data_IF_283352635890
#
_entry.id   IF_283352635890
#
_cell.length_a   1.000
_cell.length_b   1.000
_cell.length_c   1.000
_cell.angle_alpha   90.00
_cell.angle_beta   90.00
_cell.angle_gamma   90.00
#
_symmetry.space_group_name_H-M   'P 1'
#
loop_
_entity.id
_entity.type
_entity.pdbx_description
1 polymer ?
#
# COMPACT_ATOMS: atom_id res chain seq x y z
N UNK A 1 19.96 19.28 19.77
CA UNK A 1 20.06 17.75 20.78
C UNK A 1 18.63 17.40 21.04
N UNK A 2 17.71 17.36 20.43
CA UNK A 2 16.38 16.34 20.46
C UNK A 2 15.89 15.37 19.48
N UNK A 3 16.32 14.04 19.46
CA UNK A 3 15.99 13.15 18.16
C UNK A 3 15.81 12.20 19.25
N UNK A 4 14.06 11.99 19.42
CA UNK A 4 13.36 11.07 20.04
C UNK A 4 12.26 10.93 20.29
N UNK A 5 10.64 10.83 19.44
CA UNK A 5 10.04 10.67 19.73
C UNK A 5 8.88 10.38 18.55
N UNK A 6 9.06 9.30 17.50
CA UNK A 6 8.15 9.06 16.47
C UNK A 6 8.71 7.87 15.42
N UNK A 7 8.75 7.01 16.47
CA UNK A 7 8.38 5.45 16.41
C UNK A 7 7.32 4.73 17.05
N UNK A 8 6.38 5.01 17.25
CA UNK A 8 5.45 4.71 18.06
C UNK A 8 3.47 4.91 17.60
N UNK A 9 3.63 5.13 16.66
CA UNK A 9 1.95 4.85 16.39
C UNK A 9 1.48 4.70 14.85
N UNK A 10 0.98 2.71 14.48
CA UNK A 10 -0.26 3.18 13.91
C UNK A 10 0.34 1.43 13.61
N UNK A 11 -0.25 0.87 13.99
CA UNK A 11 -1.23 -0.84 13.78
C UNK A 11 -2.57 -0.65 13.88
N UNK A 12 -3.24 -0.39 13.16
CA UNK A 12 -4.43 -1.32 12.34
C UNK A 12 -4.15 -1.78 10.89
N UNK A 13 -3.85 -2.54 11.10
CA UNK A 13 -3.14 -3.44 9.27
C UNK A 13 -3.94 -4.01 9.17
N UNK A 14 -5.47 -4.62 9.34
CA UNK A 14 -6.49 -5.53 9.22
C UNK A 14 -7.63 -4.77 8.49
N UNK A 15 -7.72 -3.66 7.72
CA UNK A 15 -9.12 -3.34 7.17
C UNK A 15 -9.03 -2.84 6.09
N UNK A 16 -7.54 -3.51 5.09
CA UNK A 16 -7.61 -3.29 3.63
C UNK A 16 -7.19 -4.49 2.91
N UNK A 17 -6.86 -5.99 3.68
CA UNK A 17 -6.65 -7.23 3.14
C UNK A 17 -9.02 -7.13 3.54
N UNK A 18 -9.12 -7.42 2.54
CA UNK A 18 -10.16 -8.32 2.43
C UNK A 18 -10.10 -9.38 3.56
N UNK A 19 -11.26 -9.68 4.47
CA UNK A 19 -10.35 -10.58 4.92
C UNK A 19 -10.74 -12.08 4.72
N UNK A 20 -11.68 -12.59 3.17
CA UNK A 20 -11.28 -13.11 2.37
C UNK A 20 -10.21 -13.45 1.62
N UNK A 21 -9.27 -12.37 1.57
CA UNK A 21 -8.11 -13.34 0.87
C UNK A 21 -6.99 -13.85 2.12
N UNK A 22 -7.08 -13.16 2.88
CA UNK A 22 -5.76 -13.41 3.93
C UNK A 22 -6.87 -15.03 4.38
N UNK A 23 -8.12 -14.65 4.86
CA UNK A 23 -8.56 -16.16 5.24
C UNK A 23 -8.39 -17.28 3.89
N UNK A 24 -8.63 -16.88 3.04
CA UNK A 24 -8.06 -18.08 2.00
C UNK A 24 -7.21 -18.43 1.66
N UNK A 25 -5.98 -17.58 1.80
CA UNK A 25 -4.72 -18.33 2.42
C UNK A 25 -4.35 -19.31 2.83
N UNK A 26 -5.06 -18.73 4.63
CA UNK A 26 -4.58 -19.11 5.81
C UNK A 26 -5.81 -20.43 5.33
N UNK A 27 -6.67 -20.41 5.36
CA UNK A 27 -7.24 -21.68 5.01
C UNK A 27 -6.98 -22.78 4.14
N UNK A 28 -6.16 -22.59 2.99
CA UNK A 28 -5.44 -23.18 1.73
C UNK A 28 -4.08 -23.61 2.68
N UNK A 29 -3.85 -22.90 3.57
CA UNK A 29 -2.26 -23.67 4.34
C UNK A 29 -2.58 -24.52 5.49
N UNK A 30 -3.89 -23.92 6.17
CA UNK A 30 -4.28 -25.20 7.09
C UNK A 30 -4.72 -26.27 7.06
N UNK A 31 -5.55 -26.04 5.27
CA UNK A 31 -6.18 -27.77 4.55
C UNK A 31 -4.80 -27.74 4.48
N UNK A 32 -3.33 -27.45 3.75
CA UNK A 32 -2.43 -27.98 3.53
C UNK A 32 -1.50 -29.13 4.19
N UNK A 33 -1.60 -28.22 5.42
CA UNK A 33 -1.03 -28.33 6.91
C UNK A 33 -1.63 -29.74 7.32
N UNK A 34 -3.13 -29.62 7.64
CA UNK A 34 -3.75 -30.63 8.03
C UNK A 34 -3.92 -32.09 7.04
N UNK A 35 -3.56 -31.47 5.84
CA UNK A 35 -3.54 -32.81 4.99
C UNK A 35 -1.90 -33.23 5.48
N UNK A 36 -1.10 -32.92 5.63
CA UNK A 36 0.59 -33.14 6.15
C UNK A 36 0.13 -34.10 7.31
N UNK A 37 -0.28 -33.65 8.37
CA UNK A 37 0.00 -33.93 9.70
C UNK A 37 -1.42 -35.36 10.16
N UNK A 38 -2.73 -35.36 9.21
CA UNK A 38 -3.30 -36.90 9.65
C UNK A 38 -2.64 -37.43 9.11
N UNK A 39 -1.50 -37.75 7.41
CA UNK A 39 -0.82 -38.93 6.92
C UNK A 39 -0.02 -39.08 7.78
N UNK A 40 0.35 -38.95 9.05
CA UNK A 40 1.83 -39.02 9.38
C UNK A 40 2.19 -40.42 9.37
N UNK A 41 1.02 -41.47 9.31
CA UNK A 41 0.72 -43.06 9.40
C UNK A 41 1.42 -43.50 8.20
N UNK A 42 1.24 -42.73 7.17
CA UNK A 42 1.16 -43.12 6.21
C UNK A 42 2.64 -42.63 5.40
N UNK A 43 3.01 -41.58 5.66
CA UNK A 43 4.59 -40.36 5.37
C UNK A 43 5.71 -41.78 5.44
N UNK A 44 5.76 -42.37 6.54
CA UNK A 44 6.86 -43.63 7.13
C UNK A 44 6.88 -44.71 6.12
N UNK A 45 5.92 -44.86 5.74
CA UNK A 45 5.77 -45.98 4.69
C UNK A 45 6.62 -45.18 3.76
N UNK A 46 6.67 -44.07 2.98
CA UNK A 46 7.33 -43.20 2.13
C UNK A 46 8.43 -42.86 1.85
N UNK A 47 9.24 -43.16 3.34
CA UNK A 47 10.95 -42.86 2.76
C UNK A 47 11.22 -41.19 3.11
N UNK A 48 10.69 -40.54 3.53
CA UNK A 48 10.81 -39.34 3.72
C UNK A 48 11.53 -38.97 5.32
N UNK A 49 12.58 -38.67 5.25
CA UNK A 49 13.35 -38.38 6.44
C UNK A 49 12.77 -36.95 7.16
N UNK A 50 12.42 -36.95 8.30
CA UNK A 50 12.14 -36.16 8.89
C UNK A 50 12.91 -34.57 8.68
N UNK A 51 13.52 -34.58 8.13
CA UNK A 51 14.94 -33.13 7.93
C UNK A 51 14.37 -32.64 6.51
N UNK A 52 13.67 -33.48 5.90
CA UNK A 52 12.65 -33.33 4.61
C UNK A 52 11.94 -32.50 4.75
N UNK A 53 10.95 -32.98 5.41
CA UNK A 53 9.78 -31.95 6.04
C UNK A 53 10.08 -31.52 6.52
N UNK A 54 10.72 -30.84 7.48
CA UNK A 54 11.24 -29.96 8.17
C UNK A 54 11.69 -28.67 7.70
N UNK A 55 12.96 -28.79 6.36
CA UNK A 55 13.14 -27.90 4.66
C UNK A 55 12.07 -27.57 4.51
N UNK A 56 11.30 -28.63 4.09
CA UNK A 56 9.82 -28.15 3.15
C UNK A 56 8.93 -27.28 4.07
N UNK A 57 8.56 -27.52 5.25
CA UNK A 57 7.70 -26.63 5.86
C UNK A 57 8.31 -25.24 6.01
N UNK A 58 9.84 -25.40 6.11
CA UNK A 58 10.53 -23.80 6.37
C UNK A 58 10.67 -23.05 5.14
N UNK A 59 10.43 -23.96 4.08
CA UNK A 59 10.12 -22.81 2.57
C UNK A 59 8.67 -22.79 2.54
N UNK A 60 8.15 -23.58 2.81
CA UNK A 60 6.54 -23.18 2.64
C UNK A 60 6.35 -21.96 3.38
N UNK A 61 6.22 -21.94 4.57
CA UNK A 61 6.73 -20.91 5.90
C UNK A 61 6.55 -19.33 5.20
N UNK A 62 8.29 -19.84 5.00
CA UNK A 62 9.38 -18.77 4.52
C UNK A 62 8.27 -17.64 2.93
N UNK A 63 7.79 -18.55 2.50
CA UNK A 63 7.18 -17.69 0.96
C UNK A 63 5.91 -17.51 1.64
N UNK A 64 5.12 -18.02 2.34
CA UNK A 64 3.80 -17.21 2.83
C UNK A 64 4.10 -15.78 3.86
N UNK A 65 5.25 -15.99 4.72
CA UNK A 65 5.32 -14.68 5.04
C UNK A 65 6.04 -13.51 4.43
N UNK A 66 6.41 -14.31 3.24
CA UNK A 66 6.78 -12.88 2.00
C UNK A 66 6.00 -12.64 1.76
N UNK A 67 4.97 -13.38 0.99
CA UNK A 67 3.66 -13.07 0.47
C UNK A 67 3.05 -11.90 1.47
N UNK A 68 2.96 -12.93 2.41
CA UNK A 68 1.93 -11.73 3.73
C UNK A 68 2.77 -10.28 3.76
N UNK A 69 3.84 -10.12 3.74
CA UNK A 69 4.93 -8.92 3.57
C UNK A 69 4.78 -8.19 2.48
N UNK A 70 4.68 -9.04 1.14
CA UNK A 70 4.43 -7.96 -0.06
C UNK A 70 3.24 -7.72 0.11
N UNK A 71 2.14 -7.96 0.23
CA UNK A 71 0.73 -7.88 0.23
C UNK A 71 -0.32 -7.28 1.10
N UNK A 72 0.20 -7.49 2.36
CA UNK A 72 -0.90 -7.05 3.73
C UNK A 72 0.06 -5.82 4.49
N UNK A 73 1.68 -5.94 4.31
CA UNK A 73 2.53 -4.65 5.34
C UNK A 73 2.28 -3.51 4.62
N UNK A 74 1.40 -2.85 5.32
CA UNK A 74 1.74 -1.31 5.10
C UNK A 74 2.87 -0.68 6.20
N UNK A 75 4.22 -0.50 5.34
CA UNK A 75 5.17 -0.23 6.58
C UNK A 75 4.81 1.58 6.78
N UNK A 76 4.16 2.36 5.62
CA UNK A 76 4.67 3.92 5.30
C UNK A 76 6.07 4.28 4.98
N UNK A 77 6.54 3.34 4.32
CA UNK A 77 7.98 3.39 3.50
C UNK A 77 7.14 3.54 1.82
N UNK A 78 8.38 3.67 1.33
CA UNK A 78 8.36 3.95 -0.61
C UNK A 78 8.47 2.47 -0.43
N UNK A 79 7.43 2.02 -2.06
CA UNK A 79 7.44 0.86 -2.61
C UNK A 79 8.43 0.09 -2.82
N UNK A 80 9.97 1.07 -3.40
CA UNK A 80 11.06 0.64 -3.46
C UNK A 80 11.89 0.08 -2.46
N UNK A 81 11.11 0.64 -1.30
CA UNK A 81 12.37 0.46 0.26
C UNK A 81 11.39 -0.81 0.31
N UNK A 82 10.18 -1.08 0.03
CA UNK A 82 9.68 -2.24 0.20
C UNK A 82 10.18 -3.97 -0.21
N UNK A 83 10.65 -3.18 -1.84
CA UNK A 83 11.13 -4.31 -2.67
C UNK A 83 12.61 -4.44 -2.31
N UNK A 84 13.27 -3.43 -1.50
CA UNK A 84 14.67 -3.54 -1.42
C UNK A 84 14.76 -4.54 0.23
N UNK A 85 13.77 -4.09 0.60
CA UNK A 85 13.75 -5.54 1.74
C UNK A 85 13.48 -6.93 1.89
N UNK A 86 12.69 -6.86 1.06
CA UNK A 86 12.35 -8.42 0.37
C UNK A 86 13.66 -9.03 -0.28
N UNK A 87 14.72 -7.68 -1.11
CA UNK A 87 15.30 -8.74 -1.77
C UNK A 87 16.52 -8.74 -1.18
N UNK A 88 16.62 -8.38 0.10
CA UNK A 88 17.81 -8.43 1.12
C UNK A 88 17.09 -9.45 1.95
N UNK A 89 16.43 -10.00 2.03
CA UNK A 89 15.81 -11.00 2.60
C UNK A 89 16.36 -12.14 1.96
N UNK A 90 15.80 -12.04 0.78
CA UNK A 90 15.92 -13.62 -0.37
C UNK A 90 17.78 -13.26 -0.72
N UNK A 91 18.62 -12.48 -0.91
CA UNK A 91 19.72 -12.05 -0.86
C UNK A 91 20.76 -13.19 0.48
N UNK A 92 19.70 -13.30 2.14
CA UNK A 92 19.93 -13.23 3.50
C UNK A 92 19.90 -15.20 2.48
N UNK A 93 18.76 -15.51 2.37
CA UNK A 93 18.22 -17.41 1.74
C UNK A 93 19.35 -17.37 0.80
N UNK A 94 20.02 -16.96 -0.28
CA UNK A 94 20.78 -17.39 -0.88
C UNK A 94 21.75 -17.22 -0.34
N UNK A 95 22.33 -16.47 0.17
CA UNK A 95 24.02 -16.21 1.09
C UNK A 95 23.55 -17.60 2.03
N UNK A 96 23.03 -17.77 2.68
CA UNK A 96 22.86 -18.98 3.57
C UNK A 96 23.00 -20.58 2.92
N UNK A 97 21.96 -20.71 1.53
CA UNK A 97 22.28 -21.68 0.58
C UNK A 97 23.57 -21.96 0.20
N UNK A 98 24.19 -20.78 -0.45
CA UNK A 98 25.04 -20.82 -0.92
C UNK A 98 26.20 -21.47 0.34
N UNK A 99 25.83 -21.40 1.70
CA UNK A 99 26.92 -21.74 2.65
C UNK A 99 26.61 -23.55 2.91
N UNK A 100 24.81 -23.92 2.67
CA UNK A 100 25.37 -24.94 2.91
C UNK A 100 25.22 -26.49 2.75
N UNK A 101 25.30 -27.28 2.91
CA UNK A 101 26.03 -28.55 2.91
C UNK A 101 25.05 -30.15 2.07
N UNK A 102 24.00 -29.33 2.67
CA UNK A 102 22.64 -30.54 2.09
C UNK A 102 21.70 -29.87 1.18
N UNK A 103 21.98 -30.68 -0.10
CA UNK A 103 21.23 -30.84 -1.15
C UNK A 103 19.71 -30.27 -0.97
N UNK A 104 19.15 -30.73 -0.09
CA UNK A 104 17.76 -30.47 0.12
C UNK A 104 17.12 -29.25 0.46
N UNK A 105 18.20 -28.86 1.62
CA UNK A 105 17.66 -27.42 2.03
C UNK A 105 18.33 -26.19 0.78
N UNK A 106 19.15 -26.56 0.02
CA UNK A 106 19.40 -25.82 -1.32
C UNK A 106 18.86 -25.56 -1.80
N UNK A 107 17.70 -26.75 -2.17
CA UNK A 107 16.88 -27.17 -3.38
C UNK A 107 15.36 -25.92 -2.76
N UNK A 108 15.01 -26.23 -1.53
CA UNK A 108 14.41 -25.30 -1.05
C UNK A 108 14.47 -24.19 -0.56
N UNK A 109 15.54 -23.58 -0.93
CA UNK A 109 16.24 -22.25 -0.70
C UNK A 109 16.03 -21.67 -1.84
N UNK A 110 16.15 -22.05 -2.80
CA UNK A 110 16.30 -21.79 -4.54
C UNK A 110 14.48 -21.71 -5.03
N UNK A 111 13.84 -22.45 -4.55
CA UNK A 111 12.63 -22.56 -5.00
C UNK A 111 11.27 -21.24 -3.95
N UNK A 112 12.29 -20.81 -2.37
CA UNK A 112 11.39 -19.85 -1.91
C UNK A 112 12.23 -18.29 -2.75
N UNK A 113 13.21 -18.63 -3.36
CA UNK A 113 14.09 -17.30 -3.91
C UNK A 113 13.26 -17.22 -5.01
N UNK A 114 12.91 -18.17 -5.96
CA UNK A 114 12.42 -18.30 -7.53
C UNK A 114 10.48 -18.01 -6.81
N UNK A 115 10.10 -18.55 -6.41
CA UNK A 115 8.78 -18.31 -5.93
C UNK A 115 8.08 -16.62 -5.62
N UNK A 116 8.77 -16.24 -4.31
CA UNK A 116 9.36 -14.97 -4.03
C UNK A 116 9.42 -14.02 -5.04
N UNK A 117 10.07 -14.14 -5.97
CA UNK A 117 10.66 -13.66 -7.11
C UNK A 117 9.48 -12.58 -7.70
N UNK A 118 8.90 -14.26 -8.69
CA UNK A 118 7.89 -14.07 -9.22
C UNK A 118 6.01 -13.26 -8.56
N UNK A 119 6.42 -14.03 -7.47
CA UNK A 119 5.72 -12.77 -6.67
C UNK A 119 5.26 -11.34 -6.38
N UNK A 120 6.93 -10.95 -6.22
CA UNK A 120 7.32 -9.67 -6.31
C UNK A 120 6.70 -9.18 -7.57
N UNK A 121 7.76 -9.73 -9.23
CA UNK A 121 7.63 -9.53 -10.19
C UNK A 121 6.22 -8.94 -10.50
N UNK A 122 5.08 -9.93 -10.06
CA UNK A 122 3.55 -9.94 -10.42
C UNK A 122 2.80 -8.55 -9.51
N UNK A 123 3.37 -8.45 -7.98
CA UNK A 123 2.87 -7.36 -7.47
C UNK A 123 3.38 -6.02 -8.23
N UNK A 124 4.58 -6.22 -8.44
CA UNK A 124 5.63 -4.63 -9.47
C UNK A 124 4.85 -4.43 -10.55
N UNK A 125 4.48 -5.49 -11.14
CA UNK A 125 3.49 -5.39 -13.18
C UNK A 125 2.15 -4.92 -12.49
N UNK A 126 1.35 -5.37 -11.66
CA UNK A 126 0.31 -5.15 -10.85
C UNK A 126 0.16 -2.99 -10.50
N UNK A 127 0.92 -3.11 -9.32
CA UNK A 127 0.92 -1.84 -9.28
C UNK A 127 1.47 -0.80 -10.14
N UNK A 128 2.16 -1.17 -11.18
CA UNK A 128 1.93 -0.09 -11.68
C UNK A 128 2.03 0.35 -12.79
N UNK A 129 0.99 -0.75 -13.10
CA UNK A 129 -0.02 -1.23 -14.47
C UNK A 129 0.71 -1.56 -15.49
N UNK A 130 1.67 -2.20 -15.84
CA UNK A 130 2.70 -2.08 -16.82
C UNK A 130 2.66 -3.02 -18.17
N UNK A 131 1.11 -2.93 -18.38
CA UNK A 131 0.88 -4.39 -19.59
C UNK A 131 0.84 -5.37 -19.55
N UNK A 132 0.60 -6.23 -20.56
CA UNK A 132 0.60 -7.56 -20.84
C UNK A 132 1.70 -8.02 -21.33
N UNK A 133 2.32 -6.74 -22.31
CA UNK A 133 3.28 -6.99 -22.84
C UNK A 133 4.81 -7.07 -22.01
N UNK A 134 5.01 -5.69 -21.12
CA UNK A 134 5.80 -5.74 -20.43
C UNK A 134 5.72 -7.29 -19.21
N UNK A 135 4.63 -7.57 -18.64
CA UNK A 135 4.45 -8.69 -17.98
C UNK A 135 5.13 -10.47 -18.78
N UNK A 136 4.68 -9.94 -20.41
CA UNK A 136 5.19 -11.19 -20.52
C UNK A 136 6.79 -11.62 -20.70
N UNK A 137 7.10 -10.37 -21.34
CA UNK A 137 8.48 -10.34 -21.80
C UNK A 137 9.49 -10.50 -20.12
N UNK A 138 8.94 -9.75 -18.87
CA UNK A 138 9.59 -9.76 -17.68
C UNK A 138 9.44 -11.66 -17.56
N UNK A 139 8.52 -12.06 -17.38
CA UNK A 139 8.51 -13.69 -17.19
C UNK A 139 9.23 -14.41 -18.51
N UNK A 140 9.45 -14.06 -19.19
CA UNK A 140 10.13 -14.56 -20.09
C UNK A 140 11.63 -14.38 -20.02
N UNK A 141 12.25 -13.07 -19.34
CA UNK A 141 13.31 -12.69 -18.84
C UNK A 141 13.47 -13.59 -17.56
N UNK A 142 12.83 -14.17 -16.93
CA UNK A 142 13.18 -14.49 -15.50
C UNK A 142 13.34 -16.25 -15.89
N UNK A 143 12.28 -16.67 -16.70
CA UNK A 143 12.34 -17.69 -17.25
C UNK A 143 13.91 -18.12 -18.10
N UNK A 144 14.09 -17.56 -18.38
CA UNK A 144 15.95 -17.35 -19.52
C UNK A 144 16.84 -16.95 -18.49
N UNK A 145 16.73 -16.59 -17.17
CA UNK A 145 17.62 -16.24 -16.39
C UNK A 145 17.46 -17.73 -15.61
N UNK A 146 16.71 -18.36 -15.04
CA UNK A 146 16.68 -19.75 -14.60
C UNK A 146 16.67 -21.13 -15.09
N UNK A 147 16.92 -20.95 -16.72
CA UNK A 147 17.09 -22.03 -17.26
C UNK A 147 18.60 -22.04 -17.20
N UNK A 148 19.46 -20.63 -17.55
CA UNK A 148 20.91 -20.00 -17.68
C UNK A 148 21.20 -20.51 -16.34
N UNK A 149 20.86 -20.29 -14.98
CA UNK A 149 21.45 -20.44 -13.80
C UNK A 149 21.43 -22.35 -13.80
N UNK A 150 20.22 -22.94 -14.05
CA UNK A 150 20.49 -24.04 -14.17
C UNK A 150 21.40 -24.95 -14.56
N UNK A 151 21.76 -24.34 -15.94
CA UNK A 151 22.58 -24.40 -17.19
C UNK A 151 24.04 -24.79 -16.17
N UNK A 152 24.54 -22.96 -15.36
CA UNK A 152 25.53 -23.09 -14.70
C UNK A 152 25.89 -23.84 -13.31
N UNK A 153 24.96 -24.64 -12.93
CA UNK A 153 24.80 -25.22 -11.31
C UNK A 153 24.84 -26.61 -11.83
N UNK A 154 26.30 -27.29 -12.76
CA UNK A 154 26.29 -28.52 -13.04
C UNK A 154 27.61 -29.29 -11.75
N UNK A 155 26.68 -30.07 -11.00
CA UNK A 155 26.86 -31.02 -10.11
C UNK A 155 27.87 -30.68 -8.97
N UNK A 156 28.44 -29.78 -8.94
CA UNK A 156 29.98 -29.45 -7.75
C UNK A 156 30.27 -27.82 -7.55
N UNK A 157 29.95 -27.26 -8.48
CA UNK A 157 30.19 -25.78 -8.53
C UNK A 157 29.24 -24.63 -7.68
N UNK A 158 29.37 -24.09 -6.64
CA UNK A 158 28.75 -23.11 -6.22
C UNK A 158 28.86 -21.86 -7.01
N UNK A 159 27.43 -20.97 -7.09
CA UNK A 159 27.64 -19.86 -7.99
C UNK A 159 29.02 -19.12 -7.77
N UNK A 160 29.40 -18.98 -6.30
CA UNK A 160 29.84 -18.17 -5.86
C UNK A 160 30.44 -18.62 -4.25
N UNK A 161 31.81 -18.48 -3.96
CA UNK A 161 31.96 -18.75 -2.98
C UNK A 161 31.69 -18.77 -1.66
N UNK A 162 31.28 -19.24 -0.01
CA UNK A 162 30.54 -18.91 0.88
C UNK A 162 30.98 -17.74 1.36
N UNK A 163 32.22 -17.00 1.41
CA UNK A 163 32.95 -15.29 1.23
C UNK A 163 32.68 -14.51 0.55
N UNK A 164 32.14 -14.72 -0.60
CA UNK A 164 31.92 -13.53 -2.11
C UNK A 164 29.95 -13.33 -1.35
N UNK A 165 29.70 -14.28 -1.26
CA UNK A 165 28.02 -14.36 -0.77
C UNK A 165 28.31 -13.63 0.45
N UNK A 166 28.90 -13.59 1.80
CA UNK A 166 28.85 -12.87 2.50
C UNK A 166 28.99 -11.58 2.59
N UNK A 167 30.07 -11.05 1.92
CA UNK A 167 30.40 -9.59 1.40
C UNK A 167 29.27 -9.27 0.24
N UNK A 168 28.64 -10.22 -0.32
CA UNK A 168 27.36 -9.67 -1.34
C UNK A 168 26.48 -9.25 -0.58
N UNK A 169 25.93 -9.73 0.54
CA UNK A 169 24.66 -9.75 1.83
C UNK A 169 25.33 -8.26 2.34
N UNK A 170 26.15 -8.43 2.62
CA UNK A 170 26.69 -7.44 3.62
C UNK A 170 26.75 -5.94 2.60
N UNK A 171 27.16 -5.84 1.68
CA UNK A 171 27.18 -5.10 0.14
C UNK A 171 25.39 -4.79 0.03
N UNK A 172 24.92 -5.26 -0.01
CA UNK A 172 23.40 -5.43 0.08
C UNK A 172 22.55 -4.86 0.85
N UNK A 173 22.63 -5.39 2.38
CA UNK A 173 21.97 -4.95 3.03
C UNK A 173 22.39 -3.22 3.77
N UNK A 174 23.57 -2.98 3.52
CA UNK A 174 24.17 -1.45 3.58
C UNK A 174 23.86 -0.54 2.15
N UNK A 175 23.42 -1.11 1.64
CA UNK A 175 22.94 -0.52 0.04
C UNK A 175 20.98 -0.40 0.61
N UNK A 176 20.52 -1.50 1.26
CA UNK A 176 19.02 -1.08 1.51
C UNK A 176 19.15 -0.15 2.72
N UNK A 177 20.22 -0.27 3.32
CA UNK A 177 19.98 0.62 4.88
C UNK A 177 20.01 2.28 4.31
N UNK A 178 20.44 2.68 3.61
CA UNK A 178 20.67 3.65 3.08
C UNK A 178 19.72 4.41 2.61
N UNK A 179 19.34 3.55 1.25
CA UNK A 179 18.05 3.97 1.09
C UNK A 179 16.48 3.56 1.88
N UNK A 180 16.71 2.86 2.95
CA UNK A 180 15.67 3.76 3.88
C UNK A 180 15.86 4.29 4.23
N UNK A 181 16.82 4.74 5.29
CA UNK A 181 17.48 6.18 5.63
C UNK A 181 17.21 7.10 4.94
N UNK A 182 17.13 7.19 3.86
CA UNK A 182 16.80 8.29 2.68
C UNK A 182 15.32 8.29 2.59
N UNK A 183 14.90 7.30 2.29
CA UNK A 183 13.13 7.69 2.18
C UNK A 183 12.56 7.74 3.27
N UNK A 184 12.92 7.76 4.54
CA UNK A 184 12.25 8.04 5.96
C UNK A 184 12.66 9.29 6.28
N UNK A 185 13.97 9.68 5.65
CA UNK A 185 14.33 11.08 5.66
C UNK A 185 13.67 12.33 4.89
N UNK A 186 13.43 11.92 3.72
CA UNK A 186 12.99 12.91 2.89
C UNK A 186 11.69 12.65 3.08
N UNK A 187 10.89 11.92 3.29
CA UNK A 187 9.26 12.15 4.06
C UNK A 187 8.59 11.56 2.36
N UNK A 188 7.15 11.57 2.95
CA UNK A 188 5.90 11.40 1.58
C UNK A 188 5.69 12.12 0.57
N UNK A 189 4.99 12.24 -0.24
CA UNK A 189 4.14 13.25 -1.29
C UNK A 189 3.79 14.38 -0.46
N UNK A 190 4.01 15.72 -1.05
CA UNK A 190 3.69 16.82 -0.51
C UNK A 190 1.74 16.52 -1.38
N UNK A 191 1.14 17.05 -1.00
CA UNK A 191 -0.50 17.13 -0.93
C UNK A 191 -1.00 18.68 -1.02
N UNK A 192 -1.13 19.46 -2.00
CA UNK A 192 -1.95 20.64 -2.41
C UNK A 192 -3.28 20.67 -3.28
N UNK A 193 -4.04 21.19 -2.55
CA UNK A 193 -5.98 21.07 -2.61
C UNK A 193 -5.88 22.65 -3.14
N UNK A 194 -6.13 22.30 -4.56
CA UNK A 194 -6.32 23.43 -5.41
C UNK A 194 -8.06 23.66 -5.93
N UNK A 195 -8.63 24.62 -5.10
CA UNK A 195 -10.13 24.79 -5.25
C UNK A 195 -10.24 25.83 -6.32
N UNK A 196 -11.29 25.78 -6.92
CA UNK A 196 -11.80 26.70 -7.76
C UNK A 196 -12.73 27.81 -6.31
N UNK A 197 -12.60 29.11 -6.28
CA UNK A 197 -12.99 30.09 -5.69
C UNK A 197 -14.63 29.98 -5.91
N UNK A 198 -15.47 29.50 -6.87
CA UNK A 198 -16.80 29.98 -7.45
C UNK A 198 -16.98 28.46 -7.96
N UNK A 199 -17.63 27.69 -8.21
CA UNK A 199 -18.66 26.56 -8.49
C UNK A 199 -19.91 26.88 -9.22
N UNK A 200 -20.19 26.48 -10.31
CA UNK A 200 -21.75 26.57 -10.69
C UNK A 200 -22.09 25.02 -10.84
N UNK A 201 -23.47 25.20 -9.92
CA UNK A 201 -24.23 23.72 -10.13
C UNK A 201 -24.74 23.78 -11.00
N UNK A 202 -24.89 22.47 -12.19
CA UNK A 202 -25.77 22.30 -13.27
C UNK A 202 -26.95 21.91 -13.29
N UNK A 203 -27.38 22.67 -14.10
CA UNK A 203 -29.48 22.82 -13.83
C UNK A 203 -29.83 21.28 -14.00
N UNK A 204 -29.20 20.28 -14.04
CA UNK A 204 -29.42 18.79 -14.68
C UNK A 204 -29.07 17.64 -13.87
N UNK A 205 -29.22 17.89 -12.72
CA UNK A 205 -29.81 16.79 -11.41
C UNK A 205 -28.57 16.05 -11.16
N UNK A 206 -27.38 16.15 -11.53
CA UNK A 206 -26.16 15.45 -11.62
C UNK A 206 -25.66 16.12 -10.07
N UNK A 207 -26.12 15.35 -9.06
CA UNK A 207 -25.49 16.70 -7.70
C UNK A 207 -23.69 16.13 -7.26
N UNK A 208 -23.31 15.81 -8.28
CA UNK A 208 -21.67 15.77 -8.44
C UNK A 208 -21.53 17.38 -9.57
N UNK A 209 -20.20 17.45 -8.76
CA UNK A 209 -19.52 18.89 -9.66
C UNK A 209 -18.37 18.58 -9.25
N UNK A 210 -17.35 18.77 -10.11
CA UNK A 210 -16.07 19.23 -9.94
C UNK A 210 -15.62 20.14 -9.46
N UNK A 211 -14.60 20.25 -8.03
CA UNK A 211 -14.79 21.59 -7.39
C UNK A 211 -13.28 22.09 -7.33
N UNK A 212 -12.63 20.95 -8.29
CA UNK A 212 -10.96 21.88 -8.08
C UNK A 212 -9.63 20.28 -8.34
N UNK A 213 -8.53 20.09 -7.74
CA UNK A 213 -8.03 18.93 -7.72
C UNK A 213 -6.73 18.83 -6.72
N UNK A 214 -6.80 17.30 -6.30
CA UNK A 214 -5.72 17.27 -5.21
C UNK A 214 -4.36 17.01 -6.51
N UNK A 215 -3.11 18.07 -5.98
CA UNK A 215 -1.97 17.73 -6.24
C UNK A 215 -1.55 17.01 -5.32
N UNK A 216 -0.62 15.32 -5.85
CA UNK A 216 0.30 14.75 -4.97
C UNK A 216 1.67 14.94 -5.90
N UNK A 217 2.13 15.71 -5.48
CA UNK A 217 3.87 15.77 -5.22
C UNK A 217 5.03 15.01 -4.60
N UNK A 218 5.64 13.84 -5.18
CA UNK A 218 6.84 13.67 -5.13
C UNK A 218 8.03 14.16 -4.97
N UNK A 219 8.90 14.54 -3.98
CA UNK A 219 10.32 15.26 -4.23
C UNK A 219 11.86 14.31 -4.05
N UNK A 220 11.05 13.09 -4.18
CA UNK A 220 12.02 11.87 -4.06
C UNK A 220 12.62 11.35 -4.97
N UNK A 221 13.58 10.72 -5.20
CA UNK A 221 14.04 9.63 -6.60
C UNK A 221 13.44 8.56 -6.35
N UNK A 222 12.40 8.47 -5.15
CA UNK A 222 11.93 6.74 -5.31
C UNK A 222 10.32 7.07 -5.66
N UNK A 223 9.59 5.97 -6.62
CA UNK A 223 8.09 5.75 -6.58
C UNK A 223 7.60 5.87 -4.66
N UNK A 224 6.62 6.67 -4.97
CA UNK A 224 5.67 6.82 -3.53
C UNK A 224 4.44 6.79 -3.48
N UNK A 225 3.47 6.76 -2.49
CA UNK A 225 2.72 5.56 -2.61
C UNK A 225 1.63 6.61 -2.23
N UNK A 226 0.42 7.34 -2.93
CA UNK A 226 -0.67 8.42 -2.84
C UNK A 226 -1.42 7.84 -1.74
N UNK A 227 -1.37 8.18 -0.11
CA UNK A 227 -1.43 8.22 0.94
C UNK A 227 -2.81 9.46 1.32
N UNK A 228 -3.58 9.87 0.46
CA UNK A 228 -4.55 10.91 0.29
C UNK A 228 -5.01 11.14 2.02
N UNK A 229 -4.44 13.02 2.02
CA UNK A 229 -5.56 13.32 3.39
C UNK A 229 -6.48 13.41 3.18
N UNK A 230 -7.38 12.74 4.07
CA UNK A 230 -9.26 12.99 4.09
C UNK A 230 -9.42 14.89 4.49
N UNK A 231 -10.56 14.92 3.18
CA UNK A 231 -10.67 16.08 3.38
C UNK A 231 -12.45 16.15 3.73
N UNK A 232 -12.86 16.70 4.61
CA UNK A 232 -14.25 17.24 4.37
C UNK A 232 -14.59 18.49 4.12
N UNK A 233 -15.84 18.58 4.11
CA UNK A 233 -16.93 20.19 3.64
C UNK A 233 -17.89 20.07 4.59
N UNK A 234 -18.28 21.33 4.69
CA UNK A 234 -19.54 21.48 5.51
C UNK A 234 -19.70 23.15 4.81
N UNK A 235 -21.09 22.82 5.11
CA UNK A 235 -22.24 24.13 4.44
C UNK A 235 -22.02 25.57 5.69
N UNK A 236 -20.96 26.68 5.72
CA UNK A 236 -21.08 27.36 6.37
C UNK A 236 -22.00 28.59 5.78
N UNK A 237 -22.67 29.84 6.67
CA UNK A 237 -23.70 30.78 6.34
C UNK A 237 -24.62 30.25 6.46
N UNK A 238 -26.04 31.62 5.67
CA UNK A 238 -27.19 30.85 5.88
C UNK A 238 -27.45 30.32 4.67
N UNK A 239 -27.62 28.78 4.75
CA UNK A 239 -28.57 27.91 3.81
C UNK A 239 -29.96 28.08 3.62
N UNK A 240 -30.80 28.76 4.56
CA UNK A 240 -32.18 28.47 4.84
C UNK A 240 -33.16 28.56 3.73
N UNK A 241 -32.62 29.31 2.16
CA UNK A 241 -33.21 29.07 1.27
C UNK A 241 -33.18 28.07 0.58
N UNK A 242 -31.82 27.38 0.50
CA UNK A 242 -31.47 25.55 -0.07
C UNK A 242 -31.96 24.73 0.80
N UNK A 243 -32.35 24.76 2.18
CA UNK A 243 -32.96 23.66 2.94
C UNK A 243 -33.98 22.47 1.91
N UNK A 244 -33.84 21.21 1.85
CA UNK A 244 -35.14 20.40 1.35
C UNK A 244 -36.39 20.78 2.19
N UNK A 245 -37.42 21.18 1.61
CA UNK A 245 -38.46 21.11 2.20
C UNK A 245 -39.04 20.34 2.91
N UNK A 246 -39.10 19.71 4.08
CA UNK A 246 -39.93 18.59 4.69
C UNK A 246 -41.58 18.67 5.22
N UNK A 247 -42.30 17.61 4.75
CA UNK A 247 -43.44 17.97 5.31
C UNK A 247 -44.12 18.25 7.08
N UNK A 248 -43.57 17.30 7.69
CA UNK A 248 -43.87 17.00 9.14
C UNK A 248 -42.56 17.04 9.79
N UNK A 249 -42.11 18.09 10.28
CA UNK A 249 -41.20 18.73 11.93
C UNK A 249 -40.07 18.68 11.89
N UNK A 250 -39.25 18.10 10.58
CA UNK A 250 -37.64 17.94 10.98
C UNK A 250 -36.65 19.10 9.63
N UNK A 251 -36.26 19.91 10.05
CA UNK A 251 -35.71 20.92 9.61
C UNK A 251 -34.18 19.70 9.11
N UNK A 252 -34.18 19.27 7.88
CA UNK A 252 -32.81 18.30 7.19
C UNK A 252 -31.46 19.43 6.74
N UNK A 253 -30.85 19.28 7.00
CA UNK A 253 -29.64 21.06 6.79
C UNK A 253 -29.05 19.88 5.45
N UNK A 254 -29.07 21.00 4.68
CA UNK A 254 -28.34 20.65 3.09
C UNK A 254 -26.96 19.75 3.79
N UNK A 255 -26.78 18.51 3.13
CA UNK A 255 -25.47 17.95 3.00
C UNK A 255 -24.53 17.43 1.96
N UNK A 256 -23.41 17.92 2.03
CA UNK A 256 -22.31 18.03 1.48
C UNK A 256 -21.16 16.81 1.96
N UNK A 257 -20.78 16.11 0.35
CA UNK A 257 -19.95 15.50 0.59
C UNK A 257 -18.87 16.03 -0.38
N UNK A 258 -17.32 15.48 -0.10
CA UNK A 258 -16.22 15.66 -0.87
C UNK A 258 -15.83 14.08 -1.08
N UNK A 259 -15.45 14.25 -2.63
CA UNK A 259 -14.79 12.95 -2.80
C UNK A 259 -13.73 12.77 -3.51
N UNK A 260 -12.62 12.60 -3.24
CA UNK A 260 -11.05 12.79 -4.36
C UNK A 260 -11.31 11.50 -4.83
N UNK A 261 -11.26 11.39 -6.63
CA UNK A 261 -11.42 10.13 -7.02
C UNK A 261 -9.80 9.55 -7.05
N UNK A 262 -9.85 8.70 -6.70
CA UNK A 262 -8.31 7.69 -7.00
C UNK A 262 -8.96 6.33 -6.81
N UNK A 263 -7.65 5.18 -7.27
CA UNK A 263 -7.59 3.70 -7.16
C UNK A 263 -6.87 3.65 -5.75
N UNK A 264 -7.12 2.60 -5.02
CA UNK A 264 -6.30 2.23 -3.83
C UNK A 264 -5.27 2.08 -3.67
N UNK A 265 -4.30 1.89 -4.69
CA UNK A 265 -2.60 1.57 -5.26
C UNK A 265 -2.29 2.88 -5.90
N UNK A 266 -2.32 3.80 -5.90
CA UNK A 266 -1.85 5.06 -6.38
C UNK A 266 -0.58 5.35 -6.16
N UNK A 267 0.51 5.17 -7.11
CA UNK A 267 1.47 5.93 -6.94
C UNK A 267 2.17 7.16 -7.51
N UNK A 268 2.73 8.28 -7.09
CA UNK A 268 3.86 9.67 -7.74
C UNK A 268 4.67 8.79 -8.13
N UNK A 269 5.44 9.01 -9.43
CA UNK A 269 6.76 8.93 -9.86
C UNK A 269 7.70 9.76 -9.46
N UNK A 270 9.04 9.00 -9.27
CA UNK A 270 10.48 10.18 -8.93
C UNK A 270 10.12 11.55 -9.33
N UNK A 271 10.19 12.56 -8.18
CA UNK A 271 10.21 14.25 -8.79
C UNK A 271 9.36 14.30 -9.91
N UNK A 272 7.73 13.88 -9.15
CA UNK A 272 6.85 14.37 -10.45
C UNK A 272 5.82 14.25 -9.16
N UNK A 273 4.82 14.77 -9.97
CA UNK A 273 3.31 15.36 -9.48
C UNK A 273 1.80 14.70 -10.41
N UNK A 274 1.43 13.70 -9.63
CA UNK A 274 -0.02 13.46 -9.87
C UNK A 274 -1.60 14.39 -9.15
N UNK A 275 -2.49 14.52 -10.28
CA UNK A 275 -3.71 15.47 -10.02
C UNK A 275 -4.57 14.53 -10.06
N UNK A 276 -5.62 15.04 -8.92
CA UNK A 276 -6.68 14.07 -8.84
C UNK A 276 -8.07 14.82 -8.78
N UNK A 277 -8.93 14.60 -9.44
CA UNK A 277 -10.03 15.43 -9.17
C UNK A 277 -11.01 15.23 -8.17
N UNK A 278 -11.33 16.50 -7.49
CA UNK A 278 -12.40 16.65 -6.15
C UNK A 278 -13.85 17.18 -6.53
N UNK A 279 -14.84 16.08 -6.44
CA UNK A 279 -16.03 16.01 -6.65
C UNK A 279 -16.91 16.20 -5.45
N UNK A 280 -17.68 17.28 -5.39
CA UNK A 280 -18.52 17.43 -4.25
C UNK A 280 -20.30 16.83 -4.72
N UNK A 281 -20.35 16.53 -4.15
CA UNK A 281 -22.02 15.59 -3.53
C UNK A 281 -22.84 17.41 -3.01
N UNK A 282 -23.40 17.70 -3.05
CA UNK A 282 -24.73 18.72 -2.41
C UNK A 282 -26.07 18.46 -2.60
N UNK A 283 -26.39 17.78 -1.69
CA UNK A 283 -28.13 17.97 -1.90
C UNK A 283 -28.68 18.86 -0.95
N UNK A 284 -29.51 19.34 -1.52
CA UNK A 284 -30.44 20.95 -1.43
C UNK A 284 -31.79 21.12 -2.12
N UNK A 285 -32.68 21.78 -2.07
CA UNK A 285 -33.36 22.49 -3.15
C UNK A 285 -32.96 23.65 -3.68
N UNK A 286 -33.67 23.50 -4.97
CA UNK A 286 -33.18 25.28 -5.76
C UNK A 286 -31.77 25.18 -5.92
N UNK A 287 -30.90 24.43 -5.31
CA UNK A 287 -29.18 24.76 -5.84
C UNK A 287 -28.94 24.94 -7.42
N UNK A 288 -29.85 23.88 -7.91
CA UNK A 288 -29.63 24.01 -9.68
C UNK A 288 -29.65 25.25 -10.33
N UNK A 289 -27.92 25.40 -11.11
CA UNK A 289 -28.21 26.48 -11.84
C UNK A 289 -27.38 27.88 -10.62
N UNK A 290 -26.84 27.75 -9.22
CA UNK A 290 -26.81 28.43 -8.66
C UNK A 290 -24.90 28.27 -8.28
N UNK A 291 -24.32 29.70 -8.29
CA UNK A 291 -23.17 29.70 -8.07
C UNK A 291 -22.51 29.85 -6.56
N UNK A 292 -21.63 28.93 -5.56
CA UNK A 292 -21.50 29.15 -4.90
C UNK A 292 -20.01 29.44 -4.54
N UNK A 293 -19.97 30.11 -3.48
CA UNK A 293 -18.34 30.41 -3.00
C UNK A 293 -17.64 28.78 -2.20
N UNK A 294 -16.16 28.47 -2.46
CA UNK A 294 -15.87 27.34 -2.01
C UNK A 294 -14.50 28.15 -1.21
N UNK A 295 -14.43 27.90 0.12
CA UNK A 295 -13.10 28.48 0.70
C UNK A 295 -12.46 27.18 1.24
N UNK A 296 -11.04 27.17 1.51
CA UNK A 296 -10.52 26.25 2.49
C UNK A 296 -10.13 27.09 3.86
N UNK A 297 -10.61 26.44 4.65
CA UNK A 297 -10.57 26.71 6.13
C UNK A 297 -9.71 25.79 7.06
N UNK A 298 -9.77 26.10 8.37
CA UNK A 298 -8.92 24.92 9.11
C UNK A 298 -9.86 24.19 10.19
N UNK A 299 -10.76 24.19 9.85
CA UNK A 299 -12.14 23.68 10.43
C UNK A 299 -13.49 23.81 10.02
N UNK A 300 -14.92 23.43 10.00
CA UNK A 300 -15.85 24.04 9.97
C UNK A 300 -16.16 24.89 11.04
N UNK A 301 -17.20 25.89 9.98
CA UNK A 301 -17.04 27.62 10.61
C UNK A 301 -18.64 27.05 11.37
N UNK A 302 -18.80 27.68 12.41
CA UNK A 302 -19.95 27.51 13.48
C UNK A 302 -20.89 28.88 12.73
N UNK A 303 -20.69 29.45 11.56
CA UNK A 303 -21.47 30.52 11.86
C UNK A 303 -22.84 30.46 10.73
N UNK A 304 -24.05 31.00 11.06
CA UNK A 304 -24.85 30.66 10.71
C UNK A 304 -26.10 32.06 9.92
N UNK A 305 -24.88 32.85 9.80
CA UNK A 305 -25.30 33.98 9.02
C UNK A 305 -24.47 34.53 8.23
N UNK A 306 -25.21 35.61 7.04
CA UNK A 306 -24.25 35.70 5.99
C UNK A 306 -24.04 35.05 4.43
N UNK A 307 -24.15 35.47 3.82
CA UNK A 307 -24.07 34.56 2.65
C UNK A 307 -23.34 33.18 2.58
N UNK A 308 -24.00 32.37 2.03
CA UNK A 308 -24.21 30.67 2.00
C UNK A 308 -22.44 30.66 1.02
N UNK A 309 -21.77 29.90 1.52
CA UNK A 309 -20.46 28.94 1.06
C UNK A 309 -20.39 27.58 1.89
N UNK A 310 -19.17 26.97 0.83
CA UNK A 310 -18.75 25.70 1.37
C UNK A 310 -17.10 25.90 2.17
N UNK A 311 -17.44 25.73 2.92
CA UNK A 311 -15.98 25.24 3.65
C UNK A 311 -15.07 24.16 3.53
N UNK A 312 -14.33 23.92 3.13
CA UNK A 312 -13.46 22.59 2.94
C UNK A 312 -12.05 22.88 3.92
N UNK A 313 -12.25 21.86 4.78
CA UNK A 313 -10.69 21.19 5.48
C UNK A 313 -10.38 20.17 5.87
N UNK A 314 -9.13 19.82 6.37
CA UNK A 314 -8.38 18.77 6.21
C UNK A 314 -9.14 17.53 7.04
N UNK A 315 -9.60 16.82 7.64
CA UNK A 315 -9.41 16.13 8.66
C UNK A 315 -8.51 15.48 9.42
N UNK A 316 -8.44 15.70 10.75
CA UNK A 316 -7.40 15.80 11.58
C UNK A 316 -7.47 13.96 11.82
N UNK A 317 -6.76 13.02 11.73
CA UNK A 317 -6.55 11.42 11.68
C UNK A 317 -7.41 11.41 13.37
N UNK A 318 -8.57 10.67 12.71
CA UNK A 318 -9.34 9.99 14.10
C UNK A 318 -9.05 9.11 15.03
N UNK A 319 -7.98 9.92 15.91
CA UNK A 319 -7.12 8.97 17.02
C UNK A 319 -6.63 9.95 17.66
N UNK A 320 -6.05 11.35 17.06
CA UNK A 320 -4.90 12.59 17.88
C UNK A 320 -6.45 13.37 18.76
N UNK A 321 -7.70 13.19 18.87
CA UNK A 321 -8.44 13.93 19.43
C UNK A 321 -8.50 13.29 21.10
N UNK A 322 -7.79 14.58 21.48
CA UNK A 322 -7.93 15.12 22.93
C UNK A 322 -7.61 14.37 24.25
N UNK A 323 -6.08 13.56 24.71
CA UNK A 323 -6.06 13.57 25.66
C UNK A 323 -5.40 15.05 26.54
N UNK A 324 -6.22 16.18 26.05
CA UNK A 324 -6.30 17.12 26.95
C UNK A 324 -6.66 16.69 28.54
N UNK A 325 -4.93 16.88 28.85
CA UNK A 325 -5.34 16.77 30.38
C UNK A 325 -6.04 18.23 30.49
N UNK A 326 -7.01 18.35 31.59
CA UNK A 326 -7.53 19.19 32.78
C UNK A 326 -6.24 19.24 33.72
N UNK A 327 -5.64 20.52 33.52
CA UNK A 327 -5.22 20.68 34.55
C UNK A 327 -6.12 21.95 35.38
#
# INVERSE_FOLDING_TARGET
MAMSSTLYEKTNICDGLSVTTAENVFRSVYSLMGYLTVNKKNVDMLGFDSETLLNATAAVVTIIAVSIFIFSVELGISYASQILIVATFLTGVFGLAQRAEDQQLVFFAYGVIVISLLILFGKTVGTFDLGSEVTVVGLLAIAAILFASRSALNSDDRFITGRQAVYGLVVFALITTIVLTTDVATGGPRYDLQLEDTIAIPEGGDNEVRVGSLVATNPTPLPERVDKPQYEVCTAGDWSEYRPDDNEDGRIPVRSDLTIESTSDDHVLSYSSKSYPVELGLIGQDIAGESLVIERTSECPDTNTGDPYLAVFEQQPRGQSNRITSD
#
